data_IF_230151492515
#
_entry.id   IF_230151492515
#
_cell.length_a   1.000
_cell.length_b   1.000
_cell.length_c   1.000
_cell.angle_alpha   90.00
_cell.angle_beta   90.00
_cell.angle_gamma   90.00
#
_symmetry.space_group_name_H-M   'P 1'
#
loop_
_entity.id
_entity.type
_entity.pdbx_description
1 polymer ?
#
# COMPACT_ATOMS: atom_id res chain seq x y z
N UNK A 1 -50.60 -15.95 19.01
CA UNK A 1 -49.41 -16.41 18.03
C UNK A 1 -48.91 -14.61 17.43
N UNK A 2 -49.93 -13.78 17.66
CA UNK A 2 -49.03 -12.40 17.15
C UNK A 2 -47.42 -12.08 18.48
N UNK A 3 -47.81 -12.60 19.77
CA UNK A 3 -46.87 -12.19 20.78
C UNK A 3 -45.63 -12.73 20.40
N UNK A 4 -45.59 -14.37 20.01
CA UNK A 4 -44.29 -14.62 19.54
C UNK A 4 -43.55 -14.30 18.65
N UNK A 5 -44.34 -14.18 17.43
CA UNK A 5 -43.76 -13.24 16.17
C UNK A 5 -42.79 -11.65 16.54
N UNK A 6 -43.77 -10.99 17.73
CA UNK A 6 -42.94 -10.16 18.13
C UNK A 6 -40.91 -10.46 18.84
N UNK A 7 -41.32 -11.21 19.35
CA UNK A 7 -40.33 -11.90 20.22
C UNK A 7 -38.88 -12.51 19.20
N UNK A 8 -39.24 -13.11 17.94
CA UNK A 8 -38.38 -13.55 17.00
C UNK A 8 -37.74 -12.52 16.12
N UNK A 9 -38.09 -11.73 16.01
CA UNK A 9 -38.30 -9.72 15.29
C UNK A 9 -36.58 -9.21 16.13
N UNK A 10 -37.20 -9.00 17.36
CA UNK A 10 -36.30 -8.69 18.36
C UNK A 10 -35.18 -9.32 18.46
N UNK A 11 -35.11 -10.50 18.40
CA UNK A 11 -33.85 -11.64 18.25
C UNK A 11 -33.06 -11.51 17.43
N UNK A 12 -33.66 -11.45 16.63
CA UNK A 12 -32.97 -11.32 14.79
C UNK A 12 -32.21 -9.91 14.70
N UNK A 13 -32.06 -8.69 15.48
CA UNK A 13 -31.74 -7.39 15.47
C UNK A 13 -30.18 -7.50 16.03
N UNK A 14 -30.01 -8.41 17.30
CA UNK A 14 -29.13 -7.94 17.79
C UNK A 14 -27.40 -8.95 17.34
N UNK A 15 -27.94 -9.73 16.30
CA UNK A 15 -26.74 -10.67 15.78
C UNK A 15 -26.17 -9.57 14.67
N UNK A 16 -26.24 -8.51 14.28
CA UNK A 16 -25.45 -7.61 13.48
C UNK A 16 -24.82 -6.64 13.60
N UNK A 17 -23.65 -6.77 14.92
CA UNK A 17 -22.13 -6.09 14.72
C UNK A 17 -21.73 -6.02 13.49
N UNK A 18 -21.69 -4.85 12.80
CA UNK A 18 -20.42 -4.84 11.56
C UNK A 18 -19.26 -5.23 12.20
N UNK A 19 -18.48 -6.25 11.93
CA UNK A 19 -17.03 -6.09 11.98
C UNK A 19 -16.76 -4.69 11.97
N UNK A 20 -16.19 -3.93 12.36
CA UNK A 20 -15.28 -2.46 12.46
C UNK A 20 -14.04 -3.08 11.89
N UNK A 21 -13.89 -3.71 10.53
CA UNK A 21 -12.65 -3.70 10.10
C UNK A 21 -11.93 -2.82 10.64
N UNK A 22 -10.93 -3.43 11.54
CA UNK A 22 -9.54 -2.76 12.24
C UNK A 22 -8.76 -2.32 10.86
N UNK A 23 -8.97 -1.33 10.30
CA UNK A 23 -7.72 -0.53 9.45
C UNK A 23 -6.50 -1.12 10.00
N UNK A 24 -5.90 -1.76 9.38
CA UNK A 24 -5.00 -2.10 9.68
C UNK A 24 -3.43 -1.17 8.95
N UNK A 25 -3.73 0.00 10.48
CA UNK A 25 -2.93 1.15 10.31
C UNK A 25 -1.14 0.77 10.96
N UNK A 26 -0.77 0.66 9.40
CA UNK A 26 0.65 0.49 9.24
C UNK A 26 1.64 2.29 9.19
N UNK A 27 2.07 2.54 10.78
CA UNK A 27 2.76 3.44 10.89
C UNK A 27 4.12 3.93 10.48
N UNK A 28 4.63 4.26 9.72
CA UNK A 28 5.86 4.51 9.88
C UNK A 28 6.59 5.85 9.03
N UNK A 29 7.77 5.34 8.79
CA UNK A 29 9.10 6.61 7.62
C UNK A 29 8.52 6.19 5.98
N UNK A 30 8.32 7.01 5.41
CA UNK A 30 7.97 6.84 3.93
C UNK A 30 9.20 7.60 3.24
N UNK A 31 9.70 7.24 2.07
CA UNK A 31 10.57 8.09 1.36
C UNK A 31 10.03 7.20 -0.17
N UNK A 32 10.17 8.27 -0.89
CA UNK A 32 9.90 8.11 -1.91
C UNK A 32 11.16 8.88 -2.92
N UNK A 33 11.77 8.32 -4.04
CA UNK A 33 12.70 9.54 -5.17
C UNK A 33 12.08 8.77 -6.84
N UNK A 34 11.87 9.55 -7.26
CA UNK A 34 11.55 9.72 -8.72
C UNK A 34 12.80 10.64 -9.28
N UNK A 35 12.51 9.72 -10.71
CA UNK A 35 13.70 10.24 -11.54
C UNK A 35 13.10 11.44 -12.78
N UNK A 36 12.11 11.89 -12.00
CA UNK A 36 11.33 13.24 -12.66
C UNK A 36 10.79 14.14 -11.55
N UNK A 37 10.90 15.26 -11.44
CA UNK A 37 10.61 16.85 -10.34
C UNK A 37 9.24 16.03 -10.30
N UNK A 38 9.07 15.87 -8.74
CA UNK A 38 7.45 15.77 -8.65
C UNK A 38 6.75 16.80 -8.06
N UNK A 39 7.27 17.77 -7.54
CA UNK A 39 6.96 19.07 -7.09
C UNK A 39 6.95 20.58 -8.15
N UNK A 40 6.50 20.50 -9.24
CA UNK A 40 7.36 21.31 -10.15
C UNK A 40 6.31 22.02 -10.96
N UNK A 41 6.56 23.00 -11.38
CA UNK A 41 5.68 24.22 -12.67
C UNK A 41 5.16 22.82 -13.41
N UNK A 42 3.96 23.63 -14.43
CA UNK A 42 3.73 22.53 -15.67
C UNK A 42 4.52 22.61 -16.59
N UNK A 43 5.92 23.96 -16.96
CA UNK A 43 6.75 23.90 -17.81
C UNK A 43 7.31 23.11 -17.79
N UNK A 44 8.38 22.58 -16.37
CA UNK A 44 9.19 22.13 -16.38
C UNK A 44 8.91 20.10 -16.15
N UNK A 45 7.42 19.80 -15.62
CA UNK A 45 7.11 18.07 -15.79
C UNK A 45 6.59 18.38 -17.37
N UNK A 46 6.58 19.58 -18.40
CA UNK A 46 6.25 19.16 -19.81
C UNK A 46 7.91 18.83 -20.14
N UNK A 47 8.79 19.17 -19.69
CA UNK A 47 10.48 19.05 -20.43
C UNK A 47 10.61 18.06 -19.87
N UNK A 48 10.42 16.87 -18.77
CA UNK A 48 10.60 15.97 -18.49
C UNK A 48 9.48 14.50 -18.67
N UNK A 49 8.21 15.24 -18.99
CA UNK A 49 7.21 13.61 -19.51
C UNK A 49 7.78 12.89 -20.72
N UNK A 50 7.56 11.54 -20.71
CA UNK A 50 7.80 10.91 -21.65
C UNK A 50 9.80 11.05 -21.86
N UNK A 51 10.59 11.51 -21.10
CA UNK A 51 12.03 11.53 -21.28
C UNK A 51 12.40 10.89 -20.12
N UNK A 52 11.83 11.13 -18.82
CA UNK A 52 12.34 10.59 -17.26
C UNK A 52 11.07 10.23 -16.77
N UNK A 53 11.47 10.13 -15.58
CA UNK A 53 10.28 9.89 -14.44
C UNK A 53 9.57 8.29 -14.43
N UNK A 54 10.14 7.25 -15.53
CA UNK A 54 10.23 6.35 -15.05
C UNK A 54 10.82 4.93 -14.62
N UNK A 55 11.45 5.82 -13.50
CA UNK A 55 12.01 5.00 -12.06
C UNK A 55 11.75 5.99 -11.21
N UNK A 56 11.86 4.97 -9.90
CA UNK A 56 11.76 5.10 -8.59
C UNK A 56 11.95 4.28 -7.63
N UNK A 57 12.91 4.52 -6.44
CA UNK A 57 12.54 4.26 -5.12
C UNK A 57 11.75 4.04 -4.25
N UNK A 58 10.82 3.63 -3.83
CA UNK A 58 10.04 4.01 -2.72
C UNK A 58 10.97 2.79 -1.52
N UNK A 59 10.67 3.69 -0.57
CA UNK A 59 11.40 2.76 0.71
C UNK A 59 10.38 3.41 2.14
N UNK A 60 10.16 1.82 3.07
CA UNK A 60 8.80 2.04 4.16
C UNK A 60 9.83 1.27 5.48
N UNK A 61 9.86 2.40 6.01
CA UNK A 61 10.23 1.86 7.75
C UNK A 61 9.29 1.75 8.30
N UNK A 62 8.65 0.70 8.58
CA UNK A 62 7.64 0.45 9.63
C UNK A 62 7.90 0.38 10.79
N UNK A 63 7.18 1.43 11.78
CA UNK A 63 7.32 1.78 13.23
C UNK A 63 6.37 0.95 13.58
N UNK A 64 5.17 0.74 13.36
CA UNK A 64 4.21 0.27 14.12
C UNK A 64 3.69 -0.72 13.16
N UNK A 65 2.82 -1.62 12.96
CA UNK A 65 1.66 -2.00 12.78
C UNK A 65 2.00 -3.24 12.23
N UNK A 66 0.60 -4.30 11.42
CA UNK A 66 0.49 -5.61 10.90
C UNK A 66 0.35 -5.82 9.85
N UNK A 67 0.13 -6.58 8.84
CA UNK A 67 -0.30 -6.97 7.74
C UNK A 67 -0.91 -8.26 7.63
N UNK A 68 -2.26 -7.81 6.79
CA UNK A 68 -3.02 -9.45 7.22
C UNK A 68 -2.05 -10.73 8.62
N UNK A 69 -2.26 -9.88 9.23
CA UNK A 69 -2.24 -10.27 11.15
C UNK A 69 -1.06 -10.84 11.50
N UNK A 70 -0.07 -10.54 10.37
CA UNK A 70 1.80 -10.80 11.04
C UNK A 70 1.99 -9.11 10.85
N UNK A 71 3.18 -9.19 12.52
CA UNK A 71 3.78 -8.27 12.97
C UNK A 71 4.40 -7.73 12.44
N UNK A 72 5.05 -6.42 11.43
CA UNK A 72 5.85 -5.75 10.91
C UNK A 72 6.49 -4.89 11.63
N UNK A 73 6.54 -4.91 12.92
CA UNK A 73 6.97 -3.23 13.91
C UNK A 73 8.99 -3.95 13.22
N UNK A 74 9.32 -1.81 13.29
CA UNK A 74 10.77 -2.80 12.87
C UNK A 74 11.44 -2.77 11.82
N UNK A 75 10.52 -3.31 11.02
CA UNK A 75 10.86 -3.70 9.50
C UNK A 75 11.23 -3.20 8.35
N UNK A 76 11.91 -3.29 7.49
CA UNK A 76 11.68 -2.47 6.32
C UNK A 76 11.31 -2.95 4.96
N UNK A 77 10.89 -2.00 4.00
CA UNK A 77 10.83 -2.48 3.14
C UNK A 77 11.41 -2.28 1.89
N UNK A 78 12.37 -1.87 0.62
CA UNK A 78 12.32 -1.12 -0.77
C UNK A 78 12.15 -1.88 -1.36
N UNK A 79 11.42 -0.83 -2.58
CA UNK A 79 11.11 -1.27 -4.05
C UNK A 79 11.62 -0.43 -4.72
N UNK A 80 12.78 -1.16 -5.63
CA UNK A 80 13.47 -0.30 -6.81
C UNK A 80 12.57 -0.85 -8.38
N UNK A 81 12.20 0.66 -8.87
CA UNK A 81 11.16 0.44 -9.65
C UNK A 81 11.46 0.85 -11.19
N UNK A 82 11.20 0.15 -12.28
CA UNK A 82 11.22 0.76 -13.24
C UNK A 82 9.57 0.34 -14.02
N UNK A 83 9.29 1.75 -14.93
CA UNK A 83 8.07 1.65 -15.70
C UNK A 83 8.32 1.30 -16.63
N UNK A 84 7.20 1.56 -17.60
CA UNK A 84 7.16 1.51 -19.41
C UNK A 84 7.27 3.08 -19.82
N UNK A 85 6.42 3.87 -18.79
CA UNK A 85 6.23 4.87 -18.92
C UNK A 85 6.26 6.16 -17.87
N UNK A 86 6.86 7.26 -17.71
CA UNK A 86 6.60 8.50 -16.92
C UNK A 86 5.50 7.77 -15.65
N UNK A 87 5.78 8.08 -14.33
CA UNK A 87 4.81 7.81 -13.05
C UNK A 87 4.28 8.92 -13.02
N UNK A 88 2.77 8.52 -13.33
CA UNK A 88 1.88 10.10 -12.69
C UNK A 88 1.41 10.55 -14.09
N UNK A 89 2.01 10.36 -15.24
CA UNK A 89 1.11 10.96 -16.26
C UNK A 89 0.18 10.76 -16.59
N UNK A 90 -0.88 11.42 -16.26
CA UNK A 90 -2.39 10.82 -16.90
C UNK A 90 -2.71 10.37 -18.01
N UNK A 91 -1.78 10.84 -19.18
CA UNK A 91 -2.06 10.29 -20.28
C UNK A 91 -1.38 9.26 -21.22
N UNK A 92 -0.11 8.75 -20.05
CA UNK A 92 0.55 7.70 -20.68
C UNK A 92 0.08 6.11 -19.65
N UNK A 93 0.70 4.84 -19.85
CA UNK A 93 0.41 3.78 -19.18
C UNK A 93 1.49 3.69 -19.14
N UNK A 94 1.74 2.90 -16.97
CA UNK A 94 3.01 3.20 -16.86
C UNK A 94 3.56 1.29 -16.89
N UNK A 95 2.24 0.82 -17.17
CA UNK A 95 2.32 -0.90 -17.41
C UNK A 95 3.08 -1.73 -18.61
N UNK A 96 3.53 -2.56 -18.66
CA UNK A 96 4.21 -3.45 -17.08
C UNK A 96 5.00 -2.37 -16.28
N UNK A 97 5.05 -2.69 -15.28
CA UNK A 97 6.19 -1.82 -14.08
C UNK A 97 6.99 -2.86 -13.49
N UNK A 98 7.80 -2.73 -13.51
CA UNK A 98 9.18 -4.25 -12.47
C UNK A 98 9.46 -3.34 -11.59
N UNK A 99 9.50 -4.16 -10.35
CA UNK A 99 10.34 -3.81 -9.14
C UNK A 99 11.55 -4.85 -8.62
N UNK A 100 12.63 -4.56 -7.68
CA UNK A 100 12.76 -5.20 -7.46
C UNK A 100 12.81 -4.88 -6.07
N UNK A 101 12.32 -5.78 -5.15
CA UNK A 101 12.19 -5.55 -3.67
C UNK A 101 13.51 -6.33 -2.77
N UNK A 102 13.71 -5.31 -1.83
CA UNK A 102 14.83 -5.31 -0.89
C UNK A 102 14.00 -5.44 0.50
N UNK A 103 14.13 -6.55 1.05
CA UNK A 103 13.55 -6.89 2.25
C UNK A 103 14.36 -7.14 3.40
N UNK A 104 14.12 -6.60 4.48
CA UNK A 104 14.74 -6.34 6.21
C UNK A 104 15.45 -8.21 5.93
N UNK A 105 16.36 -8.08 6.16
CA UNK A 105 16.98 -9.75 6.37
C UNK A 105 16.79 -10.01 7.88
N UNK A 106 16.40 -9.07 8.85
CA UNK A 106 16.01 -10.23 10.08
C UNK A 106 14.82 -10.11 10.20
N UNK A 107 13.98 -10.01 8.88
CA UNK A 107 12.33 -10.87 9.06
C UNK A 107 12.41 -12.32 9.01
N UNK A 108 11.53 -12.58 9.70
CA UNK A 108 11.14 -14.39 10.12
C UNK A 108 10.64 -14.57 8.46
N UNK A 109 10.55 -15.72 8.05
CA UNK A 109 9.89 -15.82 6.69
C UNK A 109 8.31 -15.89 6.75
N UNK A 110 7.84 -15.74 7.58
CA UNK A 110 6.25 -15.47 7.60
C UNK A 110 6.32 -13.80 7.34
N UNK A 111 7.21 -13.11 7.90
CA UNK A 111 7.15 -11.36 7.93
C UNK A 111 7.96 -11.29 6.54
N UNK A 112 8.83 -11.89 6.17
CA UNK A 112 9.54 -11.31 4.30
C UNK A 112 7.99 -11.49 3.58
N UNK A 113 7.25 -12.61 3.53
CA UNK A 113 5.93 -12.76 2.68
C UNK A 113 5.04 -11.55 2.87
N UNK A 114 4.58 -11.06 4.18
CA UNK A 114 3.94 -10.22 4.48
C UNK A 114 4.45 -8.72 4.15
N UNK A 115 5.78 -8.43 4.38
CA UNK A 115 6.57 -7.60 3.43
C UNK A 115 6.33 -7.42 2.34
N UNK A 116 6.88 -8.18 1.35
CA UNK A 116 6.60 -8.42 -0.21
C UNK A 116 4.91 -7.88 -0.80
N UNK A 117 4.04 -8.48 0.28
CA UNK A 117 2.69 -8.66 -0.20
C UNK A 117 2.25 -6.97 0.31
N UNK A 118 2.60 -6.61 1.39
CA UNK A 118 2.50 -5.40 1.62
C UNK A 118 3.08 -4.12 0.91
N UNK A 119 4.19 -4.78 0.70
CA UNK A 119 4.97 -3.46 -1.08
C UNK A 119 4.20 -3.88 -2.31
N UNK A 120 3.07 -4.34 -2.30
CA UNK A 120 2.98 -4.86 -3.57
C UNK A 120 1.36 -4.30 -3.68
N UNK A 121 0.52 -4.01 -2.79
CA UNK A 121 -1.08 -3.57 -2.65
C UNK A 121 -0.76 -1.76 -2.88
#
# INVERSE_FOLDING_TARGET
MRKILMILTAGLVLGSFPSIGRAQHIRGTYVETRSADVYTGPCFANAEVGLVGDRAILAWRIERGQWQGVRLDGLSVVGVIKARATLGDPYSDPYPAEAVLIVDEKATPEQRTALIRFAQE
#
